data_IF_577368031821
#
_entry.id   IF_577368031821
#
_cell.length_a   1.000
_cell.length_b   1.000
_cell.length_c   1.000
_cell.angle_alpha   90.00
_cell.angle_beta   90.00
_cell.angle_gamma   90.00
#
_symmetry.space_group_name_H-M   'P 1'
#
loop_
_entity.id
_entity.type
_entity.pdbx_description
1 polymer ?
#
# COMPACT_ATOMS: atom_id res chain seq x y z
N UNK A 1 -3.55 2.99 20.79
CA UNK A 1 -3.65 3.58 19.40
C UNK A 1 -3.16 3.04 18.00
N UNK A 2 -4.09 1.84 17.35
CA UNK A 2 -2.92 1.30 16.06
C UNK A 2 -3.27 2.16 14.85
N UNK A 3 -3.76 3.56 14.98
CA UNK A 3 -3.82 4.92 14.57
C UNK A 3 -2.70 5.62 14.21
N UNK A 4 -1.94 5.89 12.73
CA UNK A 4 -1.19 6.18 12.64
C UNK A 4 -1.18 8.00 13.19
N UNK A 5 0.29 8.23 13.51
CA UNK A 5 0.35 9.98 13.92
C UNK A 5 0.04 10.69 12.70
N UNK A 6 -0.79 12.13 12.75
CA UNK A 6 -0.48 12.73 11.77
C UNK A 6 0.11 13.14 11.13
N UNK A 7 1.57 13.17 11.64
CA UNK A 7 2.84 13.78 11.22
C UNK A 7 2.97 12.11 9.85
N UNK A 8 2.99 11.40 10.47
CA UNK A 8 3.34 10.10 9.54
C UNK A 8 1.92 10.05 8.13
N UNK A 9 0.74 10.27 8.32
CA UNK A 9 -0.06 10.65 7.31
C UNK A 9 0.54 11.71 6.26
N UNK A 10 0.85 13.01 6.96
CA UNK A 10 1.27 13.78 6.11
C UNK A 10 2.29 13.44 4.65
N UNK A 11 3.09 12.30 5.34
CA UNK A 11 4.55 12.30 4.55
C UNK A 11 3.60 11.36 3.76
N UNK A 12 2.79 10.34 3.70
CA UNK A 12 2.10 9.73 2.88
C UNK A 12 1.54 11.03 1.66
N UNK A 13 1.19 11.72 1.89
CA UNK A 13 1.02 12.70 0.67
C UNK A 13 1.95 13.41 -0.31
N UNK A 14 3.16 13.37 0.10
CA UNK A 14 4.28 13.97 -0.69
C UNK A 14 4.60 13.01 -1.93
N UNK A 15 4.73 11.91 -1.88
CA UNK A 15 4.44 11.07 -2.62
C UNK A 15 4.38 9.15 -2.11
N UNK A 16 4.08 8.99 -3.53
CA UNK A 16 3.39 7.43 -3.82
C UNK A 16 4.48 6.70 -2.80
N UNK A 17 5.66 6.61 -3.08
CA UNK A 17 6.85 6.02 -2.37
C UNK A 17 6.94 6.02 -0.51
N UNK A 18 6.46 7.17 -0.36
CA UNK A 18 6.46 8.04 1.46
C UNK A 18 5.28 7.10 1.83
N UNK A 19 4.02 6.64 1.04
CA UNK A 19 2.99 5.81 1.37
C UNK A 19 3.38 4.88 1.40
N UNK A 20 3.86 4.35 0.49
CA UNK A 20 4.27 2.88 0.49
C UNK A 20 5.41 2.27 1.51
N UNK A 21 6.42 3.12 1.85
CA UNK A 21 7.55 2.48 2.63
C UNK A 21 6.90 2.82 4.15
N UNK A 22 5.70 3.25 4.26
CA UNK A 22 5.06 3.15 5.67
C UNK A 22 3.81 2.21 5.51
N UNK A 23 4.19 1.08 6.76
CA UNK A 23 3.42 -0.24 6.63
C UNK A 23 1.67 0.48 7.14
N UNK A 24 1.59 1.31 7.79
CA UNK A 24 0.48 2.26 7.94
C UNK A 24 0.06 2.46 6.55
N UNK A 25 0.85 3.25 6.02
CA UNK A 25 0.42 4.01 4.74
C UNK A 25 -0.20 2.62 3.45
N UNK A 26 0.47 1.69 3.12
CA UNK A 26 0.33 0.35 2.64
C UNK A 26 -1.02 -0.08 2.96
N UNK A 27 -1.17 -0.09 4.48
CA UNK A 27 -2.34 -0.95 4.35
C UNK A 27 -3.36 0.28 4.32
N UNK A 28 -3.42 1.48 4.42
CA UNK A 28 -4.52 2.43 4.36
C UNK A 28 -4.60 2.62 2.69
N UNK A 29 -3.86 2.59 1.85
CA UNK A 29 -3.76 2.37 0.17
C UNK A 29 -4.54 1.42 -0.06
N UNK A 30 -3.91 -0.04 0.34
CA UNK A 30 -4.28 -1.10 0.14
C UNK A 30 -6.17 -1.45 0.15
N UNK A 31 -6.65 -1.14 1.57
CA UNK A 31 -7.91 -0.12 1.60
C UNK A 31 -9.07 0.32 0.55
N UNK A 32 -8.07 1.25 0.51
CA UNK A 32 -9.04 2.31 -0.86
C UNK A 32 -8.89 1.53 -1.85
N UNK A 33 -7.90 0.71 -2.29
CA UNK A 33 -8.22 0.11 -3.75
C UNK A 33 -8.66 -1.21 -4.09
N UNK A 34 -9.06 -1.70 -2.57
CA UNK A 34 -9.86 -2.92 -2.56
C UNK A 34 -11.10 -2.33 -2.25
N UNK A 35 -11.80 -1.35 -1.90
CA UNK A 35 -13.06 -0.72 -2.36
C UNK A 35 -12.95 -0.40 -4.05
N UNK A 36 -12.05 0.04 -4.55
CA UNK A 36 -12.49 0.44 -6.23
C UNK A 36 -11.91 -0.61 -6.67
N UNK A 37 -11.88 -1.86 -6.41
CA UNK A 37 -11.56 -3.56 -7.31
C UNK A 37 -9.68 -3.08 -8.32
N UNK A 38 -9.16 -2.61 -7.21
CA UNK A 38 -7.96 -2.08 -8.27
C UNK A 38 -6.97 -2.69 -7.24
N UNK A 39 -7.17 -3.46 -6.17
CA UNK A 39 -6.07 -3.79 -5.50
C UNK A 39 -4.81 -4.80 -5.72
N UNK A 40 -5.04 -5.82 -6.60
CA UNK A 40 -3.98 -6.57 -7.64
C UNK A 40 -2.57 -5.90 -7.94
N UNK A 41 -2.92 -4.23 -8.55
CA UNK A 41 -2.14 -3.46 -8.93
C UNK A 41 -0.80 -3.55 -7.55
N UNK A 42 -1.46 -2.87 -6.04
CA UNK A 42 -0.39 -2.88 -5.21
C UNK A 42 -0.17 -4.49 -4.96
N UNK A 43 -0.70 -5.29 -4.37
CA UNK A 43 -0.70 -6.76 -4.39
C UNK A 43 0.89 -7.14 -5.16
N UNK A 44 0.54 -7.25 -6.59
CA UNK A 44 1.82 -7.58 -7.84
C UNK A 44 2.83 -6.51 -7.26
N UNK A 45 2.63 -5.19 -7.26
CA UNK A 45 4.14 -4.32 -6.88
C UNK A 45 4.86 -5.15 -5.66
N UNK A 46 3.69 -5.03 -4.17
CA UNK A 46 4.48 -6.06 -2.87
C UNK A 46 5.34 -7.17 -3.03
N UNK A 47 5.20 -8.65 -4.04
CA UNK A 47 4.83 -9.41 -4.32
C UNK A 47 6.38 -8.96 -5.34
N UNK A 48 6.55 -8.33 -6.13
CA UNK A 48 8.11 -8.12 -6.81
C UNK A 48 9.19 -7.47 -5.73
N UNK A 49 8.10 -6.72 -4.97
CA UNK A 49 9.56 -6.19 -3.34
C UNK A 49 9.81 -7.48 -2.71
N UNK A 50 8.58 -8.34 -2.09
CA UNK A 50 9.48 -9.53 -1.58
C UNK A 50 10.06 -10.24 -2.23
N UNK A 51 10.16 -11.13 -3.39
CA UNK A 51 11.08 -11.69 -4.44
C UNK A 51 12.06 -10.63 -4.14
N UNK A 52 12.81 -9.52 -4.43
CA UNK A 52 13.77 -9.04 -4.45
C UNK A 52 14.73 -9.26 -3.29
N UNK A 53 14.04 -9.40 -2.00
CA UNK A 53 14.17 -9.81 -0.92
C UNK A 53 14.66 -11.15 -0.49
N UNK A 54 14.08 -12.00 -1.61
CA UNK A 54 14.13 -13.29 -0.81
C UNK A 54 15.61 -13.95 -1.21
N UNK A 55 16.30 -15.64 -0.49
CA UNK A 55 17.03 -16.26 -0.99
C UNK A 55 17.12 -16.18 -2.56
N UNK A 56 18.39 -16.29 -2.44
CA UNK A 56 18.50 -16.37 -4.11
C UNK A 56 18.15 -17.78 -4.72
N UNK A 57 17.87 -18.76 -4.06
CA UNK A 57 17.59 -20.62 -4.27
C UNK A 57 15.99 -20.06 -4.35
N UNK A 58 15.03 -18.90 -3.71
CA UNK A 58 13.68 -19.08 -4.24
C UNK A 58 13.61 -17.67 -4.53
N UNK A 59 14.37 -17.22 -5.57
CA UNK A 59 13.62 -16.06 -6.54
C UNK A 59 13.14 -16.83 -7.68
N UNK A 60 13.89 -17.58 -8.33
CA UNK A 60 13.14 -18.31 -9.05
C UNK A 60 11.78 -19.16 -9.27
N UNK A 61 11.29 -19.65 -7.85
CA UNK A 61 9.91 -20.28 -7.92
C UNK A 61 9.23 -19.18 -7.18
N UNK A 62 9.39 -18.03 -6.74
CA UNK A 62 8.66 -17.33 -6.09
C UNK A 62 8.24 -16.35 -7.48
N UNK A 63 9.34 -16.21 -8.49
CA UNK A 63 9.09 -15.54 -9.72
C UNK A 63 7.96 -15.73 -10.92
N UNK A 64 8.05 -17.16 -10.64
CA UNK A 64 6.99 -18.13 -11.32
C UNK A 64 5.60 -18.17 -10.86
N UNK A 65 5.91 -17.81 -9.36
CA UNK A 65 4.52 -17.54 -8.60
C UNK A 65 3.66 -16.57 -9.09
N UNK A 66 4.58 -15.37 -9.31
CA UNK A 66 3.70 -14.06 -10.01
C UNK A 66 3.12 -14.28 -10.95
N UNK A 67 4.04 -14.82 -11.84
CA UNK A 67 3.55 -14.97 -13.53
C UNK A 67 2.28 -15.43 -13.35
N UNK A 68 1.99 -16.68 -12.53
CA UNK A 68 0.95 -17.34 -12.48
C UNK A 68 -0.54 -16.76 -11.58
N UNK A 69 0.13 -15.75 -11.01
CA UNK A 69 -1.18 -15.15 -10.07
C UNK A 69 -1.59 -13.15 -10.52
N UNK A 70 -0.43 -12.97 -11.61
CA UNK A 70 -0.88 -11.52 -12.14
C UNK A 70 -0.62 -11.78 -13.48
N UNK A 71 0.02 -12.31 -14.39
CA UNK A 71 0.65 -12.34 -15.63
C UNK A 71 -0.27 -13.53 -16.42
N UNK A 72 -0.11 -14.80 -16.23
CA UNK A 72 -0.30 -15.42 -16.96
C UNK A 72 -1.94 -15.66 -17.51
N UNK A 73 -2.22 -16.15 -18.63
CA UNK A 73 -3.40 -16.45 -19.22
C UNK A 73 -4.20 -17.18 -17.97
N UNK A 74 -5.49 -15.94 -18.02
CA UNK A 74 -6.54 -16.44 -17.12
C UNK A 74 -6.05 -16.32 -15.37
N UNK A 75 -5.29 -15.70 -15.01
CA UNK A 75 -4.43 -15.33 -14.08
C UNK A 75 -5.38 -14.76 -13.08
N UNK A 76 -5.84 -15.36 -12.02
CA UNK A 76 -6.84 -14.99 -10.88
C UNK A 76 -6.78 -13.33 -10.27
N UNK A 77 -5.52 -12.80 -10.71
CA UNK A 77 -5.25 -11.21 -10.00
C UNK A 77 -5.08 -10.73 -10.91
N UNK A 78 -5.30 -10.63 -12.35
CA UNK A 78 -4.65 -10.25 -13.85
C UNK A 78 -4.04 -8.69 -13.47
N UNK A 79 -3.40 -8.31 -14.19
CA UNK A 79 -2.80 -6.70 -13.92
C UNK A 79 -3.20 -6.35 -15.69
N UNK A 80 -3.09 -5.09 -15.41
CA UNK A 80 -3.04 -3.87 -16.64
C UNK A 80 -1.57 -3.90 -17.02
N UNK A 81 -0.87 -4.36 -17.87
CA UNK A 81 0.69 -4.17 -18.14
C UNK A 81 0.64 -4.42 -19.64
N UNK A 82 1.14 -2.63 -20.19
CA UNK A 82 1.49 -2.79 -21.62
C UNK A 82 2.20 -3.83 -22.12
N UNK A 83 1.79 -3.66 -23.49
CA UNK A 83 2.59 -5.11 -24.45
C UNK A 83 4.14 -5.47 -24.33
N UNK A 84 4.98 -4.10 -24.30
CA UNK A 84 6.38 -4.35 -24.07
C UNK A 84 6.55 -4.35 -22.80
N UNK A 85 6.14 -3.94 -21.68
CA UNK A 85 6.32 -4.88 -20.68
C UNK A 85 6.48 -6.19 -20.40
N UNK A 86 5.18 -7.00 -20.72
CA UNK A 86 4.58 -7.97 -20.67
C UNK A 86 5.99 -8.80 -21.42
N UNK A 87 6.12 -8.71 -22.68
CA UNK A 87 7.28 -9.42 -23.31
C UNK A 87 8.44 -9.34 -22.86
N UNK A 88 8.46 -8.18 -22.39
CA UNK A 88 10.17 -8.55 -21.60
C UNK A 88 10.13 -8.97 -20.30
N UNK A 89 9.04 -9.26 -19.84
CA UNK A 89 8.72 -9.92 -18.32
C UNK A 89 9.13 -11.40 -18.69
N UNK A 90 8.33 -11.72 -20.00
CA UNK A 90 8.07 -13.09 -20.23
C UNK A 90 9.47 -13.05 -20.96
N UNK A 91 10.05 -12.53 -21.29
CA UNK A 91 11.64 -13.26 -21.95
C UNK A 91 12.76 -13.48 -20.72
N UNK A 92 12.00 -12.30 -19.66
CA UNK A 92 13.45 -11.94 -18.72
C UNK A 92 12.72 -13.44 -17.26
N UNK A 93 11.84 -14.23 -17.73
CA UNK A 93 11.33 -15.36 -16.71
C UNK A 93 11.81 -16.31 -17.42
N UNK A 94 12.72 -16.97 -18.89
CA UNK A 94 12.96 -18.04 -19.41
C UNK A 94 14.28 -18.20 -17.97
N UNK A 95 15.16 -17.12 -17.46
CA UNK A 95 15.94 -17.38 -16.33
C UNK A 95 15.55 -16.57 -15.30
N UNK A 96 14.54 -16.41 -14.88
CA UNK A 96 14.50 -15.88 -13.72
C UNK A 96 15.55 -15.43 -12.60
N UNK A 97 15.57 -13.65 -12.42
CA UNK A 97 16.10 -13.51 -11.64
C UNK A 97 15.58 -12.11 -10.54
N UNK A 98 16.50 -11.24 -9.93
CA UNK A 98 15.31 -10.22 -8.63
C UNK A 98 14.99 -9.14 -9.38
N UNK A 99 15.60 -9.08 -10.75
CA UNK A 99 15.03 -7.99 -11.89
C UNK A 99 14.21 -8.59 -12.63
N UNK A 100 13.61 -9.54 -12.87
CA UNK A 100 12.78 -10.00 -14.14
C UNK A 100 11.56 -9.39 -13.96
N UNK A 101 11.64 -8.98 -13.04
CA UNK A 101 9.75 -7.72 -13.15
C UNK A 101 10.01 -6.17 -13.47
N UNK A 102 11.26 -5.43 -13.14
CA UNK A 102 11.92 -4.20 -13.10
C UNK A 102 11.05 -3.70 -14.15
N UNK A 103 10.56 -3.85 -15.65
CA UNK A 103 9.77 -2.96 -16.52
C UNK A 103 7.81 -2.93 -15.57
N UNK A 104 7.68 -4.31 -15.47
CA UNK A 104 6.60 -4.62 -15.06
C UNK A 104 5.95 -3.65 -13.70
N UNK A 105 6.81 -3.79 -12.99
CA UNK A 105 6.87 -2.74 -11.83
C UNK A 105 6.82 -1.45 -11.68
N UNK A 106 7.88 -1.18 -12.69
CA UNK A 106 7.63 0.44 -12.58
C UNK A 106 6.32 0.41 -13.27
N UNK A 107 5.90 0.08 -14.28
CA UNK A 107 4.71 0.38 -15.27
C UNK A 107 3.53 0.46 -14.15
N UNK A 108 3.26 -0.73 -12.97
CA UNK A 108 2.21 -0.55 -12.34
C UNK A 108 2.13 0.18 -11.61
N UNK A 109 3.80 0.75 -11.10
CA UNK A 109 4.00 1.79 -10.12
C UNK A 109 3.26 3.04 -10.25
N UNK A 110 3.79 3.60 -11.75
CA UNK A 110 3.49 4.82 -12.41
C UNK A 110 1.42 4.79 -12.93
N UNK A 111 1.26 3.68 -12.68
CA UNK A 111 -0.31 3.59 -13.38
C UNK A 111 -0.67 3.95 -11.62
N UNK A 112 -0.33 3.13 -10.61
CA UNK A 112 -0.95 3.51 -9.50
C UNK A 112 -0.68 4.94 -9.18
N UNK A 113 0.30 5.59 -9.01
CA UNK A 113 0.63 7.02 -9.14
C UNK A 113 0.22 8.20 -9.74
N UNK A 114 -0.05 8.16 -10.91
CA UNK A 114 -0.53 8.73 -11.80
C UNK A 114 -2.29 8.54 -11.64
N UNK A 115 -3.29 7.48 -11.34
CA UNK A 115 -4.34 7.20 -10.91
C UNK A 115 -5.17 7.18 -9.42
N UNK A 116 -4.70 5.69 -8.84
CA UNK A 116 -5.27 5.53 -8.37
C UNK A 116 -5.16 6.06 -6.61
N UNK A 117 -3.67 6.37 -6.59
CA UNK A 117 -2.97 7.30 -5.64
C UNK A 117 -3.40 8.29 -5.39
N UNK A 118 -3.64 9.48 -6.73
CA UNK A 118 -4.06 10.69 -6.88
C UNK A 118 -5.66 11.12 -6.53
N UNK A 119 -6.34 9.63 -6.31
CA UNK A 119 -7.55 9.47 -5.88
C UNK A 119 -7.63 9.07 -4.42
N UNK A 120 -6.80 8.48 -3.98
CA UNK A 120 -6.91 8.33 -2.53
C UNK A 120 -6.50 9.54 -1.81
N UNK A 121 -5.85 10.44 -2.30
CA UNK A 121 -5.08 11.27 -1.59
C UNK A 121 -6.18 12.58 -1.31
N UNK A 122 -7.36 12.02 -2.51
CA UNK A 122 -8.87 12.70 -2.38
C UNK A 122 -9.49 12.35 -1.42
N UNK A 123 -9.50 10.87 -1.17
CA UNK A 123 -10.64 10.23 -0.38
C UNK A 123 -11.06 10.83 0.52
N UNK A 124 -11.94 10.23 1.20
CA UNK A 124 -12.09 10.36 3.02
C UNK A 124 -11.54 9.69 3.82
N UNK A 125 -10.93 8.54 3.18
CA UNK A 125 -10.39 7.67 3.98
C UNK A 125 -8.67 8.14 4.46
N UNK A 126 -8.60 9.04 3.82
CA UNK A 126 -7.04 9.81 3.67
C UNK A 126 -7.45 11.07 4.49
N UNK A 127 -8.38 11.64 4.33
CA UNK A 127 -8.46 12.88 4.55
C UNK A 127 -9.34 13.01 6.14
N UNK A 128 -9.60 12.13 6.22
CA UNK A 128 -10.23 11.64 7.81
C UNK A 128 -9.12 11.38 8.99
N UNK A 129 -7.80 10.15 8.31
CA UNK A 129 -7.03 10.04 8.81
C UNK A 129 -5.82 11.45 8.89
N UNK A 130 -6.06 12.65 8.32
CA UNK A 130 -5.09 13.50 8.24
C UNK A 130 -5.76 14.82 9.39
N UNK A 131 -6.94 14.48 9.26
CA UNK A 131 -7.78 16.02 10.75
C UNK A 131 -7.80 14.80 11.54
N UNK A 132 -7.94 13.28 11.89
CA UNK A 132 -8.02 12.86 13.40
C UNK A 132 -6.96 13.25 14.26
N UNK A 133 -7.49 14.36 14.16
CA UNK A 133 -6.69 15.35 15.73
C UNK A 133 -6.83 14.17 16.92
N UNK A 134 -5.74 13.68 17.78
CA UNK A 134 -5.43 13.41 18.96
C UNK A 134 -7.10 13.24 19.90
N UNK A 135 -7.66 12.36 19.87
CA UNK A 135 -8.56 12.53 21.03
C UNK A 135 -8.00 12.67 22.50
N UNK A 136 -7.80 14.06 22.76
CA UNK A 136 -6.75 13.98 23.70
C UNK A 136 -7.29 13.58 24.92
N UNK A 137 -6.54 12.89 26.13
CA UNK A 137 -6.84 12.53 27.24
C UNK A 137 -7.51 13.74 27.86
N UNK A 138 -9.31 13.84 27.52
CA UNK A 138 -9.77 15.27 28.46
C UNK A 138 -9.84 14.59 29.85
N UNK A 139 -9.26 15.47 30.82
CA UNK A 139 -8.85 15.23 32.31
C UNK A 139 -10.76 15.65 32.45
N UNK A 140 -11.37 14.78 32.84
CA UNK A 140 -12.73 14.94 33.17
C UNK A 140 -12.31 14.95 35.13
N UNK A 141 -12.41 16.21 35.24
CA UNK A 141 -11.74 17.00 36.47
C UNK A 141 -12.38 16.56 37.58
N UNK A 142 -11.81 16.08 38.58
CA UNK A 142 -12.13 16.35 39.70
C UNK A 142 -12.70 17.68 40.11
N UNK A 143 -14.07 18.10 39.97
CA UNK A 143 -15.15 18.60 40.71
C UNK A 143 -14.56 18.21 42.38
N UNK A 144 -13.40 18.89 43.13
CA UNK A 144 -13.96 19.79 44.77
C UNK A 144 -15.60 20.01 44.83
N UNK A 145 -15.86 19.21 45.58
CA UNK A 145 -17.32 20.14 46.65
C UNK A 145 -16.85 19.77 47.74
N UNK A 146 -16.25 21.21 47.96
CA UNK A 146 -16.18 21.76 49.43
C UNK A 146 -17.65 22.00 49.74
N UNK A 147 -18.32 22.09 50.90
CA UNK A 147 -19.18 22.61 52.22
C UNK A 147 -20.58 22.75 52.33
N UNK A 148 -21.54 22.31 53.04
CA UNK A 148 -21.97 22.68 54.44
C UNK A 148 -23.41 22.37 53.77
N UNK A 149 -24.21 21.57 54.59
CA UNK A 149 -25.37 22.27 55.31
C UNK A 149 -25.65 21.14 56.11
N UNK A 150 -26.05 21.67 57.50
CA UNK A 150 -26.86 21.20 58.89
C UNK A 150 -27.83 19.62 58.69
N UNK A 151 -27.71 19.21 59.59
CA UNK A 151 -28.71 18.93 61.11
C UNK A 151 -27.78 17.86 62.02
#
# INVERSE_FOLDING_TARGET
SRDPSQQRVKKWGFSLEEALKDPAGRDQFLKFLESEFSSENLRFWLAVQDMKRRPHQEVSSRAQEIWQEFLAEGAPSSINLDSHSYERTSQNLKDPGRYSYEDAQEHIFQLMKSDSYARFLRSNIYQDLLLARKKGKSLTGKRLTGLMQSS
#
